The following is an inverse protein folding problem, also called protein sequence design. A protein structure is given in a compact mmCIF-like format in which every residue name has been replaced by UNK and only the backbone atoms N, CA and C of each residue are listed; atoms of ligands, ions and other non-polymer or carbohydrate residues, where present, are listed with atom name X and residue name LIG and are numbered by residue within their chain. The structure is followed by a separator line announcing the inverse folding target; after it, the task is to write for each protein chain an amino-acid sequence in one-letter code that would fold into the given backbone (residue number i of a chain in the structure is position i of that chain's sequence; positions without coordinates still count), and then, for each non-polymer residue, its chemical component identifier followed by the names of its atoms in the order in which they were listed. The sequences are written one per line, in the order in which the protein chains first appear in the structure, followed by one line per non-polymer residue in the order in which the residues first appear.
data_IF_773741146015
#
_entry.id   IF_773741146015
#
_cell.length_a   1.000
_cell.length_b   1.000
_cell.length_c   1.000
_cell.angle_alpha   90.00
_cell.angle_beta   90.00
_cell.angle_gamma   90.00
#
_symmetry.space_group_name_H-M   'P 1'
#
loop_
_entity.id
_entity.type
_entity.pdbx_description
1 polymer ?
#
# COMPACT_ATOMS: atom_id res chain seq x y z
N UNK A 1 -42.84 13.57 -14.89
CA UNK A 1 -42.14 14.01 -15.98
C UNK A 1 -40.60 13.08 -15.77
N UNK A 2 -40.95 12.01 -16.90
CA UNK A 2 -39.84 11.01 -17.39
C UNK A 2 -38.38 11.52 -18.12
N UNK A 3 -37.72 11.06 -17.27
CA UNK A 3 -36.27 11.76 -17.73
C UNK A 3 -36.26 11.18 -18.92
N UNK A 4 -36.43 12.47 -19.71
CA UNK A 4 -36.07 11.96 -21.58
C UNK A 4 -34.40 11.55 -21.54
N UNK A 5 -33.89 10.92 -22.08
CA UNK A 5 -32.30 10.46 -22.23
C UNK A 5 -31.72 11.40 -23.40
N UNK A 6 -31.89 12.65 -23.26
CA UNK A 6 -30.97 13.49 -23.90
C UNK A 6 -30.01 13.35 -25.22
N UNK A 7 -30.32 12.98 -26.20
CA UNK A 7 -28.71 12.78 -27.19
C UNK A 7 -27.60 13.68 -26.20
N UNK A 8 -27.44 14.69 -25.62
CA UNK A 8 -26.41 15.50 -25.51
C UNK A 8 -26.28 14.93 -24.26
N UNK A 9 -26.87 14.35 -23.17
CA UNK A 9 -26.73 13.72 -22.12
C UNK A 9 -26.16 12.17 -22.61
N UNK A 10 -26.53 11.28 -23.47
CA UNK A 10 -25.89 10.30 -23.85
C UNK A 10 -24.38 10.79 -24.40
N UNK A 11 -24.00 11.57 -25.12
CA UNK A 11 -22.87 11.87 -25.83
C UNK A 11 -22.01 12.62 -24.56
N UNK A 12 -22.42 13.13 -23.71
CA UNK A 12 -21.66 13.56 -22.70
C UNK A 12 -20.64 12.45 -22.00
N UNK A 13 -21.66 11.23 -21.14
CA UNK A 13 -21.61 9.98 -20.81
C UNK A 13 -20.58 8.98 -21.62
N UNK A 14 -20.77 9.27 -22.84
CA UNK A 14 -20.00 8.52 -23.91
C UNK A 14 -18.54 9.11 -23.94
N UNK A 15 -18.23 10.08 -24.03
CA UNK A 15 -17.09 11.29 -24.67
C UNK A 15 -16.48 10.81 -23.07
N UNK A 16 -17.52 11.17 -21.79
CA UNK A 16 -16.11 10.76 -20.24
C UNK A 16 -15.79 9.36 -20.12
N UNK A 17 -16.77 8.47 -20.52
CA UNK A 17 -16.15 7.18 -20.51
C UNK A 17 -14.93 6.70 -21.50
N UNK A 18 -15.58 7.39 -22.48
CA UNK A 18 -13.95 7.19 -23.54
C UNK A 18 -12.90 7.78 -23.27
N UNK A 19 -12.74 8.68 -22.58
CA UNK A 19 -11.22 9.37 -21.95
C UNK A 19 -11.37 8.62 -20.48
N UNK A 20 -11.82 7.79 -19.94
CA UNK A 20 -12.06 6.89 -18.87
C UNK A 20 -10.71 5.67 -19.66
N UNK A 21 -11.11 5.34 -20.48
CA UNK A 21 -10.59 4.06 -21.15
C UNK A 21 -9.26 4.75 -21.84
N UNK A 22 -8.76 5.97 -22.12
CA UNK A 22 -7.74 6.44 -22.64
C UNK A 22 -6.65 6.29 -21.40
N UNK A 23 -7.16 6.82 -20.54
CA UNK A 23 -6.62 7.47 -19.19
C UNK A 23 -5.77 5.88 -18.17
N UNK A 24 -7.36 4.70 -18.64
CA UNK A 24 -7.28 3.58 -17.77
C UNK A 24 -5.72 2.46 -18.82
N UNK A 25 -5.67 2.92 -20.04
CA UNK A 25 -4.17 1.99 -20.70
C UNK A 25 -2.98 3.20 -20.40
N UNK A 26 -3.23 3.96 -20.44
CA UNK A 26 -1.83 4.86 -19.58
C UNK A 26 -1.22 4.18 -18.49
N UNK A 27 -2.38 4.33 -17.49
CA UNK A 27 -2.10 3.45 -16.41
C UNK A 27 -1.63 2.38 -16.53
N UNK A 28 -2.20 1.32 -17.09
CA UNK A 28 -1.42 0.14 -16.92
C UNK A 28 -0.25 -0.10 -17.40
N UNK A 29 0.15 0.87 -18.37
CA UNK A 29 1.68 1.35 -19.51
C UNK A 29 2.25 1.55 -18.05
N UNK A 30 2.07 2.80 -17.51
CA UNK A 30 2.93 2.99 -16.31
C UNK A 30 3.49 1.86 -15.69
N UNK A 31 2.36 0.84 -15.08
CA UNK A 31 2.41 -0.62 -14.21
C UNK A 31 2.99 -0.32 -12.32
N UNK A 32 2.96 1.02 -12.13
CA UNK A 32 3.40 1.06 -10.72
C UNK A 32 1.87 0.99 -9.77
N UNK A 33 2.21 0.24 -8.60
CA UNK A 33 1.61 -0.11 -7.71
C UNK A 33 -0.15 0.84 -7.59
N UNK A 34 0.21 2.14 -7.32
CA UNK A 34 -1.01 3.36 -7.02
C UNK A 34 -1.68 3.36 -9.00
N UNK A 35 -0.77 3.12 -9.94
CA UNK A 35 -0.93 3.27 -11.50
C UNK A 35 -2.17 2.43 -11.60
N UNK A 36 -1.83 0.80 -11.10
CA UNK A 36 -2.35 0.10 -10.93
C UNK A 36 -4.06 0.00 -10.28
N UNK A 37 -3.57 0.37 -9.27
CA UNK A 37 -5.19 0.95 -8.44
C UNK A 37 -5.99 1.79 -8.96
N UNK A 38 -5.46 2.99 -9.95
CA UNK A 38 -6.25 3.89 -10.42
C UNK A 38 -6.53 3.03 -11.69
N UNK A 39 -6.51 2.65 -12.52
CA UNK A 39 -6.90 1.80 -13.50
C UNK A 39 -7.93 0.63 -13.22
N UNK A 40 -7.15 0.21 -12.04
CA UNK A 40 -9.21 -0.79 -11.72
C UNK A 40 -10.20 -0.06 -11.26
N UNK A 41 -9.90 1.41 -10.66
CA UNK A 41 -10.97 2.09 -10.36
C UNK A 41 -11.86 2.80 -11.64
N UNK A 42 -10.57 3.39 -12.53
CA UNK A 42 -11.33 4.06 -13.59
C UNK A 42 -12.24 2.57 -14.71
N UNK A 43 -11.67 1.31 -14.30
CA UNK A 43 -12.35 0.16 -14.99
C UNK A 43 -13.55 -0.10 -14.51
N UNK A 44 -13.66 -0.23 -13.40
CA UNK A 44 -15.13 0.13 -12.15
C UNK A 44 -16.17 1.07 -12.38
N UNK A 45 -15.10 2.02 -12.79
CA UNK A 45 -16.19 3.52 -13.06
C UNK A 45 -17.00 3.66 -14.56
N UNK A 46 -16.27 2.87 -15.54
CA UNK A 46 -16.75 3.01 -16.98
C UNK A 46 -17.95 1.21 -16.82
N UNK A 47 -17.82 0.07 -16.16
CA UNK A 47 -18.45 -0.47 -15.70
C UNK A 47 -19.84 -0.30 -15.63
N UNK A 48 -19.72 0.91 -14.16
CA UNK A 48 -20.91 1.31 -13.83
C UNK A 48 -21.59 2.27 -14.60
N UNK A 49 -20.81 2.82 -15.17
CA UNK A 49 -21.49 3.95 -16.65
C UNK A 49 -22.07 3.22 -17.42
N UNK A 50 -21.35 2.15 -17.91
CA UNK A 50 -22.44 1.36 -18.92
C UNK A 50 -23.24 0.98 -18.74
N UNK A 51 -23.94 0.18 -17.45
CA UNK A 51 -24.75 -0.39 -16.70
C UNK A 51 -26.02 1.08 -16.17
N UNK A 52 -25.44 1.64 -16.00
CA UNK A 52 -25.91 3.53 -16.10
C UNK A 52 -26.69 3.70 -16.98
N UNK A 53 -26.36 3.70 -18.04
CA UNK A 53 -26.59 3.84 -19.66
C UNK A 53 -27.71 2.90 -20.53
N UNK A 54 -27.54 1.72 -19.61
CA UNK A 54 -28.13 0.54 -20.32
C UNK A 54 -29.90 0.87 -19.49
N UNK A 55 -29.70 0.97 -17.80
CA UNK A 55 -30.51 0.83 -16.92
C UNK A 55 -31.47 2.60 -17.79
N UNK A 56 -30.99 3.48 -17.85
CA UNK A 56 -31.61 5.05 -18.19
C UNK A 56 -32.41 4.27 -19.70
N UNK A 57 -31.94 3.55 -20.78
CA UNK A 57 -32.35 3.61 -21.90
C UNK A 57 -33.41 2.60 -22.05
N UNK A 58 -33.56 1.35 -21.09
CA UNK A 58 -34.60 0.56 -20.60
C UNK A 58 -35.49 1.38 -19.79
N UNK A 59 -35.33 2.66 -18.77
CA UNK A 59 -36.09 3.48 -18.36
C UNK A 59 -37.37 4.18 -18.62
N UNK A 60 -36.87 4.96 -19.46
CA UNK A 60 -37.72 5.88 -20.71
C UNK A 60 -38.46 5.00 -22.22
N UNK A 61 -37.89 3.73 -22.32
CA UNK A 61 -38.31 3.24 -23.47
C UNK A 61 -39.43 1.95 -22.63
N UNK A 62 -39.15 1.33 -22.44
CA UNK A 62 -39.86 0.31 -21.36
C UNK A 62 -40.44 0.37 -19.85
N UNK A 63 -40.00 0.54 -19.04
CA UNK A 63 -40.70 0.78 -17.58
C UNK A 63 -40.12 2.00 -16.83
N UNK A 64 -40.70 2.60 -16.39
CA UNK A 64 -40.35 3.63 -15.55
C UNK A 64 -39.93 3.52 -14.14
N UNK A 65 -39.87 2.41 -13.25
CA UNK A 65 -39.67 1.71 -12.62
C UNK A 65 -38.11 1.06 -12.80
N UNK A 66 -37.80 1.01 -13.88
CA UNK A 66 -36.34 0.42 -14.02
C UNK A 66 -35.01 1.16 -14.01
N UNK A 67 -35.32 2.48 -13.99
CA UNK A 67 -34.34 3.95 -13.22
C UNK A 67 -34.27 3.41 -11.62
N UNK A 68 -34.86 3.78 -11.18
CA UNK A 68 -34.27 3.52 -9.45
C UNK A 68 -34.20 2.27 -9.11
N UNK A 69 -34.51 0.96 -9.58
CA UNK A 69 -33.67 -0.19 -9.78
C UNK A 69 -32.24 -0.25 -10.09
N UNK A 70 -32.25 0.14 -10.92
CA UNK A 70 -31.19 -0.11 -11.73
C UNK A 70 -30.07 1.21 -10.54
N UNK A 71 -30.41 2.26 -10.50
CA UNK A 71 -29.63 2.91 -9.31
C UNK A 71 -28.93 2.58 -8.22
N UNK A 72 -30.16 1.58 -7.22
CA UNK A 72 -29.41 1.17 -6.31
C UNK A 72 -28.80 -0.50 -6.48
N UNK A 73 -29.15 -1.09 -7.95
CA UNK A 73 -27.85 -2.12 -8.26
C UNK A 73 -26.60 -1.41 -8.20
N UNK A 74 -26.35 0.15 -9.08
CA UNK A 74 -25.05 0.64 -9.49
C UNK A 74 -24.62 1.21 -7.86
N UNK A 75 -25.51 1.50 -7.11
CA UNK A 75 -24.91 1.66 -6.08
C UNK A 75 -24.37 0.57 -4.87
N UNK A 76 -24.94 -0.20 -4.81
CA UNK A 76 -24.53 -1.46 -4.49
C UNK A 76 -22.85 -1.87 -4.81
N UNK A 77 -23.32 -2.06 -6.37
CA UNK A 77 -21.93 -2.37 -6.98
C UNK A 77 -20.90 -1.33 -6.98
N UNK A 78 -20.91 -0.23 -6.60
CA UNK A 78 -19.61 1.20 -6.03
C UNK A 78 -19.33 0.60 -5.14
N UNK A 79 -20.52 0.49 -3.77
CA UNK A 79 -20.15 0.65 -2.51
C UNK A 79 -19.06 -0.87 -2.23
N UNK A 80 -19.86 -2.15 -2.87
CA UNK A 80 -18.91 -3.56 -2.48
C UNK A 80 -17.65 -3.11 -2.94
N UNK A 81 -17.14 -2.58 -4.78
CA UNK A 81 -15.87 -2.12 -5.36
C UNK A 81 -14.97 -1.33 -3.94
N UNK A 82 -16.04 -0.10 -3.81
CA UNK A 82 -14.70 0.42 -2.66
C UNK A 82 -14.43 -0.34 -1.54
N UNK A 83 -15.54 -1.03 -0.49
CA UNK A 83 -14.72 -1.23 0.24
C UNK A 83 -13.99 -2.16 0.19
N UNK A 84 -14.48 -3.47 -0.95
CA UNK A 84 -12.88 -4.31 -1.23
C UNK A 84 -11.68 -3.92 -1.34
N UNK A 85 -11.87 -2.79 -2.33
CA UNK A 85 -10.32 -1.65 -2.05
C UNK A 85 -10.05 -1.23 -1.14
N UNK A 86 -10.48 -0.54 -0.56
CA UNK A 86 -10.02 -0.08 0.67
C UNK A 86 -9.52 -0.73 1.53
N UNK A 87 -10.24 -2.32 1.73
CA UNK A 87 -9.54 -3.08 2.29
C UNK A 87 -8.20 -3.53 1.65
N UNK A 88 -8.21 -3.96 1.04
CA UNK A 88 -6.50 -4.47 0.05
C UNK A 88 -5.52 -3.32 0.45
N UNK A 89 -6.19 -2.04 0.67
CA UNK A 89 -5.08 -1.20 0.14
C UNK A 89 -4.35 -0.43 1.91
N UNK A 90 -4.97 -1.12 2.75
CA UNK A 90 -4.71 -0.96 4.67
C UNK A 90 -3.48 -2.02 4.51
N UNK A 91 -3.20 -3.07 4.04
CA UNK A 91 -1.99 -3.32 4.38
C UNK A 91 -0.63 -2.36 3.79
N UNK A 92 -1.07 -1.69 2.82
CA UNK A 92 0.05 -0.71 2.38
C UNK A 92 -0.32 0.45 3.25
N UNK A 93 -0.64 0.96 3.51
CA UNK A 93 -0.86 2.25 4.57
C UNK A 93 0.18 1.85 5.70
N UNK A 94 -0.31 0.70 6.58
CA UNK A 94 0.21 0.03 7.85
C UNK A 94 1.73 -0.27 7.46
N UNK A 95 2.08 -0.72 6.18
CA UNK A 95 3.15 -0.74 6.24
C UNK A 95 3.76 -2.76 6.09
N UNK A 96 3.47 -2.86 4.98
CA UNK A 96 3.74 -4.94 4.58
C UNK A 96 5.03 -5.02 4.62
N UNK A 97 5.65 -5.98 5.12
CA UNK A 97 6.92 -6.41 5.57
C UNK A 97 7.68 -6.87 4.26
N UNK A 98 9.04 -6.67 4.29
CA UNK A 98 9.68 -5.99 3.08
C UNK A 98 9.73 -7.98 2.31
N UNK A 99 9.84 -7.85 1.27
CA UNK A 99 10.35 -8.95 0.23
C UNK A 99 11.71 -9.88 1.20
N UNK A 100 11.21 -11.21 1.17
CA UNK A 100 12.35 -12.15 2.06
C UNK A 100 13.98 -11.98 0.86
N UNK A 101 14.31 -11.29 -0.01
CA UNK A 101 15.19 -11.08 -0.56
C UNK A 101 16.27 -10.15 -0.08
N UNK A 102 14.97 -8.84 0.45
CA UNK A 102 15.81 -7.32 1.10
C UNK A 102 15.96 -7.73 2.14
N UNK A 103 14.82 -8.63 2.90
CA UNK A 103 15.83 -8.53 4.02
C UNK A 103 17.42 -9.48 4.60
N UNK A 104 16.86 -10.88 3.46
CA UNK A 104 18.21 -11.66 3.49
C UNK A 104 19.40 -10.61 3.68
N UNK A 105 19.69 -9.49 2.39
CA UNK A 105 20.84 -9.12 1.79
C UNK A 105 21.33 -8.01 3.33
N UNK A 106 19.81 -7.35 3.58
CA UNK A 106 20.07 -6.81 4.83
C UNK A 106 21.01 -7.38 6.20
N UNK A 107 20.58 -8.57 6.21
CA UNK A 107 20.72 -9.37 7.26
C UNK A 107 22.42 -9.59 6.98
N UNK A 108 23.03 -10.18 5.85
CA UNK A 108 24.23 -10.26 5.33
C UNK A 108 24.93 -9.00 5.76
N UNK A 109 24.40 -8.00 4.84
CA UNK A 109 25.28 -6.34 5.83
C UNK A 109 25.56 -6.70 7.07
N UNK A 110 24.57 -6.67 8.23
CA UNK A 110 24.82 -6.72 9.53
C UNK A 110 25.67 -7.76 10.13
N UNK A 111 26.16 -9.13 9.66
CA UNK A 111 26.81 -9.81 9.86
C UNK A 111 27.92 -9.49 9.47
N UNK A 112 28.48 -9.04 8.48
CA UNK A 112 29.44 -9.02 8.06
C UNK A 112 30.08 -7.84 7.82
N UNK A 113 29.41 -6.58 9.17
CA UNK A 113 29.91 -5.41 9.09
C UNK A 113 30.89 -5.79 10.59
N UNK A 114 30.77 -5.92 11.20
CA UNK A 114 31.66 -5.94 12.33
C UNK A 114 31.62 -7.53 13.75
N UNK A 115 32.45 -8.21 14.01
CA UNK A 115 32.95 -9.63 14.86
C UNK A 115 32.10 -9.17 16.25
N UNK A 116 31.91 -7.74 16.56
CA UNK A 116 31.88 -7.32 18.09
C UNK A 116 30.18 -7.25 18.46
N UNK A 117 29.33 -7.17 17.27
CA UNK A 117 27.93 -7.57 17.02
C UNK A 117 28.13 -8.99 17.75
N UNK A 118 27.29 -9.53 18.80
CA UNK A 118 27.03 -11.06 19.15
C UNK A 118 25.84 -11.29 18.67
N UNK A 119 24.53 -10.40 18.07
CA UNK A 119 23.76 -10.83 17.93
C UNK A 119 22.70 -9.82 17.09
N UNK A 120 21.84 -10.43 16.36
CA UNK A 120 20.52 -9.53 15.98
C UNK A 120 19.41 -9.89 16.86
N UNK A 121 19.18 -8.99 17.77
CA UNK A 121 17.60 -9.03 19.01
C UNK A 121 16.50 -8.88 18.07
N UNK A 122 16.43 -7.46 16.96
CA UNK A 122 14.92 -7.35 15.99
C UNK A 122 15.48 -7.08 14.76
N UNK A 123 14.94 -7.09 13.77
CA UNK A 123 14.96 -6.77 12.56
C UNK A 123 13.47 -6.47 11.77
N UNK A 124 13.18 -5.25 11.28
CA UNK A 124 12.17 -5.45 10.72
C UNK A 124 12.14 -4.18 9.46
N UNK A 125 11.71 -4.69 8.62
CA UNK A 125 11.88 -3.90 7.48
C UNK A 125 10.71 -3.85 6.65
N UNK A 126 9.69 -2.52 6.72
CA UNK A 126 8.60 -2.75 6.00
C UNK A 126 8.81 -1.37 4.88
N UNK A 127 7.67 -1.61 4.11
CA UNK A 127 7.77 -0.72 3.04
C UNK A 127 6.58 0.20 3.28
N UNK A 128 6.85 1.72 2.85
CA UNK A 128 5.78 2.37 2.86
C UNK A 128 5.80 3.22 1.55
N UNK A 129 4.98 2.65 0.55
CA UNK A 129 5.15 2.99 -0.92
C UNK A 129 6.15 2.41 -1.46
N UNK A 130 6.96 3.07 -2.13
CA UNK A 130 7.78 2.08 -3.06
C UNK A 130 9.51 2.58 -2.17
N UNK A 131 9.43 2.87 -1.03
CA UNK A 131 10.53 3.14 -0.23
C UNK A 131 10.44 1.98 1.06
N UNK A 132 11.71 1.62 1.29
CA UNK A 132 11.85 0.82 3.30
C UNK A 132 12.24 1.63 4.14
N UNK A 133 11.73 1.52 5.67
CA UNK A 133 12.26 1.86 6.30
C UNK A 133 12.77 0.74 7.59
N UNK A 134 14.07 0.81 7.64
CA UNK A 134 14.51 -0.42 8.49
C UNK A 134 14.88 0.15 9.82
N UNK A 135 14.16 -1.07 10.72
CA UNK A 135 14.44 -1.03 12.17
C UNK A 135 15.66 -2.13 12.54
N UNK A 136 16.55 -1.66 13.24
CA UNK A 136 17.50 -2.87 13.55
C UNK A 136 18.06 -2.99 14.96
N UNK A 137 18.04 -3.90 15.72
CA UNK A 137 18.36 -3.63 17.11
C UNK A 137 19.66 -4.88 16.43
N UNK A 138 20.79 -4.43 17.45
CA UNK A 138 21.71 -5.64 17.74
C UNK A 138 22.17 -5.25 19.17
N UNK A 139 22.97 -6.85 19.50
CA UNK A 139 23.32 -6.45 21.03
C UNK A 139 24.77 -6.51 20.87
N UNK A 140 25.45 -6.30 21.85
CA UNK A 140 26.81 -5.91 21.88
C UNK A 140 27.40 -5.99 23.08
N UNK A 141 28.48 -6.19 23.65
CA UNK A 141 28.96 -6.63 24.84
C UNK A 141 28.97 -5.16 25.59
N UNK A 142 28.39 -5.12 27.28
CA UNK A 142 28.11 -4.08 28.09
C UNK A 142 29.46 -3.71 28.41
N UNK A 143 30.16 -4.04 28.52
CA UNK A 143 32.03 -3.77 28.46
C UNK A 143 32.16 -2.33 28.06
N UNK A 144 31.80 -2.63 26.67
CA UNK A 144 32.29 -2.00 25.28
C UNK A 144 31.70 -0.02 25.83
N UNK A 145 33.00 0.57 25.70
CA UNK A 145 32.65 2.09 25.41
C UNK A 145 31.58 2.45 24.31
N UNK A 146 30.58 3.59 25.09
CA UNK A 146 29.44 3.61 24.73
C UNK A 146 30.64 4.48 22.87
N UNK A 147 31.50 5.45 22.86
CA UNK A 147 32.07 5.53 21.86
C UNK A 147 32.36 4.47 20.60
N UNK A 148 32.75 3.32 20.91
CA UNK A 148 32.66 2.12 20.62
C UNK A 148 31.98 1.72 20.03
N UNK A 149 30.27 1.43 20.60
CA UNK A 149 29.34 0.91 19.96
C UNK A 149 29.07 2.01 19.62
N UNK A 150 29.27 3.42 19.28
CA UNK A 150 28.52 4.41 18.52
C UNK A 150 29.54 4.39 17.28
N UNK A 151 30.53 4.00 17.12
CA UNK A 151 31.87 4.09 15.96
C UNK A 151 31.46 2.65 15.11
N UNK A 152 30.41 2.00 15.87
CA UNK A 152 30.35 0.82 15.02
C UNK A 152 28.90 0.66 14.20
N UNK A 153 27.91 1.00 15.47
CA UNK A 153 26.05 1.92 14.52
C UNK A 153 26.16 2.61 13.71
N UNK A 154 26.96 3.67 14.10
CA UNK A 154 26.54 4.83 12.95
C UNK A 154 27.65 4.32 11.57
N UNK A 155 28.09 4.17 11.33
CA UNK A 155 28.58 3.48 9.73
C UNK A 155 28.18 2.29 9.08
N UNK A 156 27.26 1.31 10.52
CA UNK A 156 26.18 0.52 9.70
C UNK A 156 24.87 0.95 9.61
N UNK A 157 24.37 2.20 10.32
CA UNK A 157 23.57 2.73 9.48
C UNK A 157 23.48 3.42 7.87
N UNK A 158 24.88 4.23 8.10
CA UNK A 158 24.77 4.90 6.55
C UNK A 158 25.16 4.00 5.67
N UNK A 159 25.80 2.29 6.22
CA UNK A 159 25.61 1.31 5.24
C UNK A 159 24.61 0.77 4.32
N UNK A 160 23.15 1.06 5.47
CA UNK A 160 22.27 0.93 5.55
C UNK A 160 21.18 1.52 4.40
N UNK A 161 21.28 2.93 4.87
CA UNK A 161 21.10 3.83 3.74
C UNK A 161 21.40 4.01 2.30
N UNK A 162 22.78 3.38 1.78
CA UNK A 162 23.22 2.95 0.26
C UNK A 162 22.02 2.43 -0.22
N UNK A 163 21.19 1.48 0.49
CA UNK A 163 20.65 0.45 -0.45
C UNK A 163 19.62 1.79 -1.17
N UNK A 164 19.82 1.11 -2.75
CA UNK A 164 18.53 1.59 -3.08
C UNK A 164 17.09 1.85 -2.76
N UNK A 165 16.83 0.92 -1.99
CA UNK A 165 15.66 0.64 -1.46
C UNK A 165 15.05 0.87 0.04
N UNK A 166 16.17 1.88 0.54
CA UNK A 166 16.38 1.81 1.90
C UNK A 166 15.63 3.57 2.20
N UNK A 167 15.22 4.71 2.32
CA UNK A 167 14.98 5.78 2.55
C UNK A 167 15.35 6.16 4.20
N UNK A 168 15.31 4.86 5.14
CA UNK A 168 15.46 5.58 6.30
C UNK A 168 16.43 3.90 7.09
N UNK A 169 16.90 4.28 7.76
CA UNK A 169 17.73 2.95 8.56
C UNK A 169 17.70 3.79 10.26
N UNK A 170 17.18 2.69 11.27
CA UNK A 170 17.24 3.35 12.41
C UNK A 170 18.10 1.82 13.20
N UNK A 171 19.19 2.08 14.12
CA UNK A 171 20.30 0.79 14.43
C UNK A 171 20.31 1.19 15.84
N UNK A 172 19.56 0.25 17.00
CA UNK A 172 20.15 0.34 18.19
C UNK A 172 20.58 -0.39 18.42
N UNK A 173 21.38 -0.51 19.72
CA UNK A 173 22.33 -1.15 20.30
C UNK A 173 21.78 -1.74 21.78
N UNK A 174 21.74 -2.70 21.61
CA UNK A 174 21.41 -3.25 23.05
C UNK A 174 22.64 -4.08 23.66
N UNK A 175 22.88 -4.07 25.08
CA UNK A 175 23.85 -4.61 25.52
C UNK A 175 23.18 -6.30 25.83
N UNK A 176 22.00 -6.43 26.63
CA UNK A 176 21.14 -7.69 27.08
C UNK A 176 20.09 -7.67 25.85
N UNK A 177 19.92 -9.37 25.84
CA UNK A 177 18.62 -9.23 24.87
C UNK A 177 17.39 -9.26 25.69
N UNK A 178 16.91 -8.79 25.09
CA UNK A 178 15.51 -8.22 26.10
C UNK A 178 14.44 -9.60 25.66
N UNK A 179 14.42 -10.90 26.16
CA UNK A 179 13.65 -11.98 26.31
C UNK A 179 12.00 -11.62 26.37
N UNK A 180 11.57 -10.53 25.32
CA UNK A 180 10.26 -9.78 25.66
C UNK A 180 9.31 -10.37 25.59
N UNK A 181 8.78 -10.96 26.74
CA UNK A 181 7.72 -11.05 27.00
C UNK A 181 6.71 -10.07 27.57
N UNK A 182 7.35 -9.15 27.77
CA UNK A 182 7.07 -7.60 28.41
C UNK A 182 5.79 -6.77 27.43
N UNK A 183 5.33 -7.20 26.23
CA UNK A 183 4.34 -6.49 25.22
C UNK A 183 2.57 -7.00 25.72
N UNK A 184 2.52 -7.98 26.65
CA UNK A 184 1.56 -8.35 27.36
C UNK A 184 0.86 -7.57 28.36
N UNK A 185 2.13 -6.85 29.13
CA UNK A 185 1.36 -5.59 29.82
C UNK A 185 0.86 -4.08 29.65
N UNK A 186 0.35 -3.99 28.39
CA UNK A 186 -0.79 -2.77 28.47
C UNK A 186 -1.95 -3.26 27.98
N UNK A 187 -2.45 -4.39 28.97
CA UNK A 187 -3.74 -4.18 29.18
C UNK A 187 -4.03 -4.90 30.60
N UNK A 188 -4.43 -3.62 31.29
CA UNK A 188 -5.21 -3.20 32.30
C UNK A 188 -4.58 -2.06 33.07
N UNK A 189 -5.04 -1.24 32.93
CA UNK A 189 -5.86 0.06 33.43
C UNK A 189 -6.90 0.87 33.13
#
# INVERSE_FOLDING_TARGET
MAPEVNILVLAIMLTGSSIKIILMVICYKRGTASSKVLAMDMRNDIATSLVAIVCATIGDRYWSYADPVGAILVCGLIATSWFTHAIQQVPILVGVRAERVQLSRILKIVIEHDDRIRQIHHIMVYHTGLQATVELHIVMDENLPLKITHDISHPLEEKLLKLDFVERAFVHCDYECDDDRSLLYVDHN
#
